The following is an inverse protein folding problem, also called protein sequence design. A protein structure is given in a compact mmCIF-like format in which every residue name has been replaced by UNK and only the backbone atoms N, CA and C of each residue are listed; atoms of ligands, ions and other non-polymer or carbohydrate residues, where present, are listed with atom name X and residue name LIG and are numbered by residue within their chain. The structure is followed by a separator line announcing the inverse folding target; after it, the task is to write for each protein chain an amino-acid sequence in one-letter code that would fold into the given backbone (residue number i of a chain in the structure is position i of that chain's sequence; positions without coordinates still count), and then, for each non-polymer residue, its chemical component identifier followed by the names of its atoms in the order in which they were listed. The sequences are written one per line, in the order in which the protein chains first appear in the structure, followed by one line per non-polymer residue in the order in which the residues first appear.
data_IF_195442180238
#
_entry.id   IF_195442180238
#
_cell.length_a   1.000
_cell.length_b   1.000
_cell.length_c   1.000
_cell.angle_alpha   90.00
_cell.angle_beta   90.00
_cell.angle_gamma   90.00
#
_symmetry.space_group_name_H-M   'P 1'
#
loop_
_entity.id
_entity.type
_entity.pdbx_description
1 polymer ?
#
# COMPACT_ATOMS: atom_id res chain seq x y z
N UNK A 1 43.14 55.00 -19.49
CA UNK A 1 41.45 54.51 -19.02
C UNK A 1 41.04 55.19 -17.95
N UNK A 2 40.38 55.86 -18.09
CA UNK A 2 39.58 56.74 -16.82
C UNK A 2 38.84 56.01 -16.15
N UNK A 3 38.61 55.80 -14.51
CA UNK A 3 38.86 55.17 -13.77
C UNK A 3 37.29 55.41 -13.83
N UNK A 4 36.26 54.28 -13.99
CA UNK A 4 34.98 54.54 -13.16
C UNK A 4 34.50 54.84 -11.62
N UNK A 5 34.17 56.39 -11.07
CA UNK A 5 34.06 56.01 -9.97
C UNK A 5 32.69 55.50 -9.94
N UNK A 6 32.35 55.17 -8.12
CA UNK A 6 31.69 54.34 -7.75
C UNK A 6 30.46 55.25 -7.55
N UNK A 7 29.30 54.97 -8.07
CA UNK A 7 27.67 55.59 -8.03
C UNK A 7 27.46 55.27 -6.54
N UNK A 8 27.43 56.60 -6.00
CA UNK A 8 26.78 56.93 -4.46
C UNK A 8 25.10 57.04 -4.82
N UNK A 9 24.61 56.50 -4.29
CA UNK A 9 23.07 56.37 -4.12
C UNK A 9 22.92 58.01 -3.77
N UNK A 10 22.60 59.02 -3.93
CA UNK A 10 21.93 60.08 -3.23
C UNK A 10 20.80 60.15 -1.78
N UNK A 11 20.95 60.81 -1.02
CA UNK A 11 20.30 60.47 0.62
C UNK A 11 18.71 60.56 -0.22
N UNK A 12 18.00 60.25 0.50
CA UNK A 12 17.23 59.78 0.22
C UNK A 12 16.44 61.35 1.11
N UNK A 13 15.49 61.64 0.59
CA UNK A 13 14.74 62.79 0.94
C UNK A 13 15.21 64.37 0.05
N UNK A 14 16.12 64.63 -0.42
CA UNK A 14 16.73 65.42 -1.48
C UNK A 14 15.63 66.12 -2.86
N UNK A 15 14.97 66.97 -2.95
CA UNK A 15 14.14 67.47 -4.22
C UNK A 15 15.55 67.42 -5.15
N UNK A 16 15.57 66.95 -6.26
CA UNK A 16 16.20 66.69 -8.01
C UNK A 16 15.65 68.35 -8.50
N UNK A 17 17.17 68.96 -8.20
CA UNK A 17 17.16 69.64 -9.51
C UNK A 17 17.61 69.28 -10.51
N UNK A 18 17.04 69.84 -11.90
CA UNK A 18 17.72 69.77 -13.28
C UNK A 18 17.67 70.47 -14.29
N UNK A 19 19.31 71.38 -13.95
CA UNK A 19 19.20 72.51 -15.26
C UNK A 19 19.09 71.63 -17.01
N UNK A 20 18.06 72.69 -17.47
CA UNK A 20 17.24 72.65 -18.81
C UNK A 20 18.72 72.64 -19.88
N UNK A 21 19.13 71.93 -20.55
CA UNK A 21 19.93 71.99 -21.76
C UNK A 21 21.48 71.51 -20.99
N UNK A 22 21.95 71.50 -19.96
CA UNK A 22 23.06 71.42 -19.38
C UNK A 22 23.39 70.04 -19.22
N UNK A 23 23.31 68.94 -20.25
CA UNK A 23 23.47 67.37 -19.66
C UNK A 23 24.71 67.21 -18.90
N UNK A 24 25.73 67.70 -19.47
CA UNK A 24 27.17 67.61 -18.55
C UNK A 24 26.96 67.79 -17.19
N UNK A 25 25.98 68.40 -16.63
CA UNK A 25 26.08 68.80 -14.59
C UNK A 25 24.99 67.49 -14.42
N UNK A 26 24.99 66.96 -15.19
CA UNK A 26 23.80 65.61 -14.64
C UNK A 26 24.63 64.02 -15.13
N UNK A 27 25.62 64.39 -15.15
CA UNK A 27 26.85 63.10 -15.16
C UNK A 27 26.64 62.21 -14.28
N UNK A 28 26.25 62.23 -12.99
CA UNK A 28 26.22 61.49 -11.94
C UNK A 28 25.00 60.43 -11.70
N UNK A 29 23.53 61.05 -12.32
CA UNK A 29 22.74 60.23 -12.52
C UNK A 29 22.70 59.00 -13.41
N UNK A 30 21.81 58.22 -13.15
CA UNK A 30 21.87 56.64 -13.60
C UNK A 30 21.23 57.09 -15.08
N UNK A 31 22.25 56.43 -16.15
CA UNK A 31 21.54 56.64 -17.48
C UNK A 31 20.00 55.62 -17.47
N UNK A 32 19.89 56.03 -18.56
CA UNK A 32 18.36 55.62 -19.16
C UNK A 32 18.14 54.51 -19.91
N UNK A 33 19.15 53.44 -19.31
CA UNK A 33 19.51 52.13 -19.82
C UNK A 33 18.08 51.33 -19.19
N UNK A 34 17.23 50.85 -20.23
CA UNK A 34 16.41 50.41 -19.45
C UNK A 34 16.79 48.56 -19.38
N UNK A 35 16.76 47.81 -18.84
CA UNK A 35 17.21 46.29 -18.41
C UNK A 35 16.05 45.53 -17.59
N UNK A 36 15.44 44.65 -18.68
CA UNK A 36 14.03 43.92 -17.61
C UNK A 36 14.91 42.22 -17.48
N UNK A 37 16.48 42.37 -18.23
CA UNK A 37 17.36 40.79 -18.07
C UNK A 37 17.63 40.59 -16.18
N UNK A 38 17.16 39.51 -15.90
CA UNK A 38 17.38 38.62 -14.39
C UNK A 38 18.74 38.68 -14.51
N UNK A 39 19.64 38.56 -15.39
CA UNK A 39 21.70 38.48 -15.20
C UNK A 39 22.23 39.19 -16.06
N UNK A 40 23.20 39.41 -15.90
CA UNK A 40 24.15 39.93 -17.14
C UNK A 40 24.94 38.56 -17.43
N UNK A 41 26.00 39.22 -18.60
CA UNK A 41 26.77 37.91 -19.32
C UNK A 41 28.09 37.34 -18.42
N UNK A 42 28.23 38.64 -17.46
CA UNK A 42 29.19 37.99 -16.59
C UNK A 42 28.35 37.09 -14.64
N UNK A 43 27.17 37.56 -14.75
CA UNK A 43 26.66 37.11 -13.38
C UNK A 43 25.56 35.57 -13.38
N UNK A 44 25.66 35.67 -15.19
CA UNK A 44 24.42 34.78 -15.30
C UNK A 44 25.17 33.15 -15.42
N UNK A 45 26.39 33.00 -15.72
CA UNK A 45 27.69 31.75 -15.69
C UNK A 45 27.59 31.43 -13.74
N UNK A 46 27.97 31.98 -13.10
CA UNK A 46 27.66 31.46 -11.77
C UNK A 46 26.93 31.24 -11.18
N UNK A 47 26.04 32.34 -11.13
CA UNK A 47 24.05 31.77 -10.47
C UNK A 47 23.87 30.70 -11.33
N UNK A 48 23.52 30.75 -12.55
CA UNK A 48 22.84 29.69 -13.19
C UNK A 48 23.63 28.39 -12.61
N UNK A 49 24.81 28.42 -12.64
CA UNK A 49 25.54 27.01 -11.95
C UNK A 49 25.30 26.95 -10.34
N UNK A 50 25.32 28.11 -9.56
CA UNK A 50 25.08 27.90 -8.05
C UNK A 50 23.36 27.76 -7.61
N UNK A 51 22.14 27.56 -8.75
CA UNK A 51 20.77 27.52 -8.81
C UNK A 51 20.77 25.94 -9.72
N UNK A 52 22.13 25.79 -10.44
CA UNK A 52 21.62 24.16 -11.04
C UNK A 52 22.18 23.36 -9.77
N UNK A 53 23.15 23.19 -9.25
CA UNK A 53 23.70 22.29 -8.23
C UNK A 53 23.27 23.01 -6.17
N UNK A 54 22.74 22.97 -6.32
CA UNK A 54 21.89 23.07 -4.56
C UNK A 54 21.31 21.46 -4.78
N UNK A 55 22.13 20.98 -3.66
CA UNK A 55 21.70 19.33 -2.87
C UNK A 55 19.85 19.33 -3.11
N UNK A 56 19.33 20.52 -3.07
CA UNK A 56 17.99 20.54 -2.42
C UNK A 56 17.10 20.26 -3.82
N UNK A 57 17.66 20.66 -4.84
CA UNK A 57 16.85 20.53 -6.58
C UNK A 57 16.63 19.30 -6.24
N UNK A 58 17.63 18.25 -6.64
CA UNK A 58 17.43 16.84 -6.51
C UNK A 58 17.29 16.12 -5.45
N UNK A 59 16.95 15.97 -4.20
CA UNK A 59 15.78 15.58 -3.24
C UNK A 59 14.62 15.92 -3.07
N UNK A 60 14.70 16.77 -3.25
CA UNK A 60 13.24 17.34 -3.42
C UNK A 60 11.61 17.07 -4.01
N UNK A 61 12.28 16.65 -5.60
CA UNK A 61 10.99 16.15 -5.99
C UNK A 61 10.84 14.15 -5.53
N UNK A 62 12.18 13.90 -5.05
CA UNK A 62 12.35 12.39 -4.44
C UNK A 62 11.40 11.96 -3.04
N UNK A 63 11.65 13.20 -2.53
CA UNK A 63 11.11 13.35 -1.08
C UNK A 63 9.17 13.16 -2.01
N UNK A 64 9.04 14.56 -2.64
CA UNK A 64 7.77 14.95 -2.37
C UNK A 64 6.97 13.07 -3.57
N UNK A 65 7.49 12.49 -4.09
CA UNK A 65 7.03 10.97 -4.99
C UNK A 65 6.86 10.18 -3.41
N UNK A 66 7.67 10.04 -2.89
CA UNK A 66 8.32 8.84 -1.68
C UNK A 66 7.11 9.14 -0.76
N UNK A 67 6.77 10.65 -0.46
CA UNK A 67 5.66 11.56 0.43
C UNK A 67 4.30 11.32 -0.06
N UNK A 68 4.16 11.70 -1.18
CA UNK A 68 2.72 11.24 -1.95
C UNK A 68 2.41 10.05 -2.14
N UNK A 69 3.01 9.05 -2.24
CA UNK A 69 2.93 7.50 -2.39
C UNK A 69 2.83 6.74 -1.27
N UNK A 70 3.33 7.23 0.24
CA UNK A 70 3.33 6.69 1.74
C UNK A 70 2.11 6.99 1.95
N UNK A 71 1.90 8.90 1.37
CA UNK A 71 0.19 9.02 2.26
C UNK A 71 -0.80 8.66 1.48
N UNK A 72 -0.69 8.33 0.09
CA UNK A 72 -2.03 7.44 -0.37
C UNK A 72 -2.28 6.46 0.40
N UNK A 73 -1.33 5.53 0.50
CA UNK A 73 -1.11 4.04 1.08
C UNK A 73 -1.37 4.06 2.29
N UNK A 74 -1.14 5.23 2.99
CA UNK A 74 -1.86 5.18 4.64
C UNK A 74 -3.10 5.59 4.81
N UNK A 75 -3.96 6.64 3.70
CA UNK A 75 -5.17 6.87 3.35
C UNK A 75 -5.89 5.56 3.44
N UNK A 76 -5.38 5.03 2.05
CA UNK A 76 -5.96 3.24 1.91
C UNK A 76 -6.43 2.56 3.13
N UNK A 77 -5.61 2.16 3.69
CA UNK A 77 -5.49 1.27 4.89
C UNK A 77 -6.14 2.21 6.15
N UNK A 78 -5.99 3.61 6.13
CA UNK A 78 -6.77 4.10 6.97
C UNK A 78 -8.38 3.68 6.87
N UNK A 79 -8.74 3.88 5.33
CA UNK A 79 -10.21 3.33 5.05
C UNK A 79 -10.54 1.90 5.51
N UNK A 80 -9.60 1.08 5.34
CA UNK A 80 -9.77 -0.21 5.45
C UNK A 80 -9.93 -0.59 6.81
N UNK A 81 -9.24 0.11 7.82
CA UNK A 81 -9.49 0.39 9.41
C UNK A 81 -10.80 0.50 9.84
N UNK A 82 -11.13 1.72 8.96
CA UNK A 82 -12.72 2.05 9.47
C UNK A 82 -13.49 0.85 9.20
N UNK A 83 -13.71 0.07 7.89
CA UNK A 83 -14.78 -1.16 7.75
C UNK A 83 -14.16 -1.49 8.45
N UNK A 84 -13.31 -2.24 9.22
CA UNK A 84 -12.92 -3.45 9.84
C UNK A 84 -13.30 -2.60 11.09
N UNK A 85 -13.62 -2.03 11.44
CA UNK A 85 -13.84 -0.98 13.38
C UNK A 85 -15.30 -1.52 12.82
N UNK A 86 -16.15 -1.37 11.89
CA UNK A 86 -17.08 -0.96 11.82
C UNK A 86 -17.80 -2.44 11.75
N UNK A 87 -17.50 -3.12 11.50
CA UNK A 87 -17.38 -5.08 11.50
C UNK A 87 -17.67 -5.07 12.65
N UNK A 88 -16.29 -4.86 13.79
CA UNK A 88 -16.00 -5.60 14.85
C UNK A 88 -17.25 -4.84 16.00
N UNK A 89 -17.45 -3.77 15.84
CA UNK A 89 -18.26 -3.30 16.89
C UNK A 89 -19.64 -3.47 16.69
N UNK A 90 -20.28 -4.26 15.71
CA UNK A 90 -21.75 -4.98 15.63
C UNK A 90 -21.80 -5.80 16.60
N UNK A 91 -23.46 -5.71 17.69
CA UNK A 91 -23.62 -6.37 18.62
C UNK A 91 -24.66 -7.71 17.91
N UNK A 92 -24.19 -8.59 18.65
CA UNK A 92 -24.96 -9.89 19.13
C UNK A 92 -25.59 -10.38 20.36
N UNK A 93 -26.50 -10.97 20.42
CA UNK A 93 -27.19 -11.22 21.65
C UNK A 93 -26.19 -12.80 22.12
N UNK A 94 -25.95 -13.08 23.43
CA UNK A 94 -25.49 -13.61 24.27
C UNK A 94 -26.26 -14.15 24.81
N UNK A 95 -26.18 -15.60 25.75
CA UNK A 95 -26.32 -16.14 26.67
C UNK A 95 -25.33 -16.33 27.70
N UNK A 96 -25.95 -15.53 28.64
CA UNK A 96 -25.05 -15.73 29.75
C UNK A 96 -25.74 -16.73 30.66
N UNK A 97 -25.21 -18.01 31.19
CA UNK A 97 -25.30 -19.08 32.15
C UNK A 97 -24.94 -18.76 33.19
N UNK A 98 -24.37 -17.67 34.08
CA UNK A 98 -24.92 -17.47 35.49
C UNK A 98 -25.91 -16.60 35.74
N UNK A 99 -25.73 -15.14 34.95
CA UNK A 99 -27.31 -14.98 35.21
C UNK A 99 -28.65 -14.92 34.16
N UNK A 100 -28.66 -16.09 33.85
CA UNK A 100 -29.43 -16.68 32.78
C UNK A 100 -30.61 -15.88 32.31
N UNK A 101 -29.51 -14.59 31.31
CA UNK A 101 -30.10 -13.42 30.73
C UNK A 101 -29.69 -13.88 29.77
N UNK A 102 -30.56 -12.27 28.26
CA UNK A 102 -29.73 -12.98 27.19
C UNK A 102 -28.94 -10.98 27.45
N UNK A 103 -27.85 -11.46 26.98
CA UNK A 103 -26.87 -9.69 27.29
C UNK A 103 -26.71 -9.50 25.70
N UNK A 104 -26.20 -8.10 25.41
CA UNK A 104 -25.82 -7.88 24.22
C UNK A 104 -24.07 -7.50 24.35
N UNK A 105 -23.52 -8.45 23.38
CA UNK A 105 -22.14 -8.38 23.57
C UNK A 105 -21.61 -7.57 21.57
N UNK A 106 -20.66 -7.31 21.90
CA UNK A 106 -19.55 -7.16 20.22
C UNK A 106 -19.52 -8.22 19.71
N UNK A 107 -19.23 -8.12 18.23
CA UNK A 107 -18.82 -8.99 17.65
C UNK A 107 -16.81 -9.49 17.92
N UNK A 108 -16.59 -8.29 18.45
CA UNK A 108 -14.57 -8.51 19.30
C UNK A 108 -14.78 -9.22 20.54
N UNK A 109 -15.85 -9.03 21.28
CA UNK A 109 -15.91 -9.95 22.87
C UNK A 109 -16.79 -11.23 22.25
N UNK A 110 -16.71 -11.98 21.34
CA UNK A 110 -17.29 -13.29 21.53
C UNK A 110 -16.65 -14.35 21.80
N UNK A 111 -16.87 -14.85 22.74
CA UNK A 111 -15.79 -16.29 23.10
C UNK A 111 -16.24 -17.70 22.54
N UNK A 112 -15.45 -18.61 21.99
CA UNK A 112 -15.66 -19.69 21.66
C UNK A 112 -16.57 -20.70 23.24
N UNK A 113 -17.33 -21.38 22.25
CA UNK A 113 -18.12 -21.91 23.14
C UNK A 113 -19.97 -21.25 24.26
N UNK A 114 -19.47 -19.69 23.52
CA UNK A 114 -21.04 -19.46 23.77
C UNK A 114 -22.09 -19.41 23.16
N UNK A 115 -23.21 -19.63 23.72
CA UNK A 115 -24.43 -19.50 22.71
C UNK A 115 -24.91 -18.42 22.21
N UNK A 116 -25.41 -17.95 21.26
CA UNK A 116 -25.77 -16.70 20.73
C UNK A 116 -26.87 -16.27 19.65
N UNK A 117 -27.83 -15.91 20.02
CA UNK A 117 -28.76 -15.63 19.33
C UNK A 117 -28.77 -14.81 18.02
N UNK A 118 -29.56 -15.27 17.09
CA UNK A 118 -29.08 -14.43 15.94
C UNK A 118 -30.57 -14.45 15.21
N UNK A 119 -31.12 -13.05 14.50
CA UNK A 119 -32.11 -12.51 14.05
C UNK A 119 -32.26 -12.42 12.90
N UNK A 120 -33.46 -12.54 12.25
CA UNK A 120 -33.65 -12.63 10.84
C UNK A 120 -32.80 -10.96 10.02
N UNK A 121 -31.93 -11.41 9.20
CA UNK A 121 -31.22 -10.51 8.41
C UNK A 121 -29.66 -9.77 8.94
N UNK A 122 -29.34 -10.46 9.58
CA UNK A 122 -28.55 -10.57 10.68
C UNK A 122 -27.40 -10.96 9.79
N UNK A 123 -26.08 -10.91 9.68
CA UNK A 123 -24.56 -11.92 9.41
C UNK A 123 -24.37 -12.45 10.73
N UNK A 124 -23.78 -13.98 10.51
CA UNK A 124 -23.09 -14.75 11.80
C UNK A 124 -22.04 -13.70 11.97
N UNK A 125 -21.43 -13.91 13.20
CA UNK A 125 -20.43 -12.82 13.99
C UNK A 125 -19.35 -14.07 13.67
N UNK A 126 -19.73 -15.63 13.83
CA UNK A 126 -18.50 -16.19 13.70
C UNK A 126 -19.24 -17.88 13.23
N UNK A 127 -18.36 -18.82 12.98
CA UNK A 127 -18.53 -19.98 12.40
C UNK A 127 -19.67 -20.85 14.09
N UNK A 128 -20.62 -21.10 13.34
CA UNK A 128 -22.21 -21.23 14.29
C UNK A 128 -22.08 -23.12 14.21
N UNK A 129 -22.62 -23.71 15.37
CA UNK A 129 -23.13 -24.72 15.11
C UNK A 129 -24.77 -24.58 15.41
N UNK A 130 -25.83 -25.01 14.57
CA UNK A 130 -26.98 -24.54 14.50
C UNK A 130 -27.74 -25.58 15.77
N UNK A 131 -28.19 -25.10 16.58
CA UNK A 131 -28.66 -26.05 17.59
C UNK A 131 -30.11 -26.35 17.74
N UNK A 132 -30.64 -24.88 17.73
CA UNK A 132 -31.77 -25.01 17.21
C UNK A 132 -32.94 -23.62 16.81
N UNK A 133 -34.03 -23.67 15.44
CA UNK A 133 -34.47 -22.88 14.89
C UNK A 133 -35.43 -22.62 15.47
N UNK A 134 -35.80 -21.09 15.20
CA UNK A 134 -37.50 -20.86 15.60
C UNK A 134 -38.60 -21.51 14.68
N UNK A 135 -38.26 -22.16 13.34
CA UNK A 135 -39.71 -23.34 12.80
C UNK A 135 -39.07 -24.69 13.29
N UNK A 136 -40.16 -24.91 13.32
CA UNK A 136 -41.00 -26.31 13.82
C UNK A 136 -40.28 -27.57 13.54
N UNK A 137 -39.47 -27.45 12.08
CA UNK A 137 -38.54 -28.18 11.62
C UNK A 137 -37.16 -28.38 12.07
N UNK A 138 -36.46 -27.04 13.03
CA UNK A 138 -35.63 -27.27 12.89
C UNK A 138 -34.48 -26.55 12.16
N UNK A 139 -34.77 -25.66 10.90
CA UNK A 139 -34.70 -25.60 9.99
C UNK A 139 -34.22 -24.42 9.83
N UNK A 140 -33.20 -23.92 9.19
CA UNK A 140 -32.81 -22.30 9.11
C UNK A 140 -32.16 -22.10 7.25
N UNK A 141 -32.56 -20.85 7.14
CA UNK A 141 -32.13 -20.37 5.27
C UNK A 141 -31.13 -19.31 5.86
N UNK A 142 -29.71 -19.95 5.33
CA UNK A 142 -29.21 -18.64 4.93
C UNK A 142 -28.72 -18.52 3.71
N UNK A 143 -28.40 -17.02 3.26
CA UNK A 143 -27.86 -16.47 2.19
C UNK A 143 -26.62 -16.37 2.11
N UNK A 144 -25.77 -17.44 1.03
CA UNK A 144 -23.89 -17.09 0.99
C UNK A 144 -23.60 -16.35 -0.09
N UNK A 145 -23.76 -15.43 -0.24
CA UNK A 145 -23.79 -14.23 -1.82
C UNK A 145 -22.47 -13.57 -1.29
N UNK A 146 -22.14 -13.85 0.06
CA UNK A 146 -20.73 -13.02 0.34
C UNK A 146 -19.72 -14.10 0.17
N UNK A 147 -19.69 -15.65 0.36
CA UNK A 147 -18.77 -16.52 0.35
C UNK A 147 -19.04 -16.98 -1.30
N UNK A 148 -19.41 -17.54 -1.88
CA UNK A 148 -19.55 -17.97 -2.81
C UNK A 148 -20.18 -17.43 -4.09
N UNK A 149 -21.33 -16.36 -3.95
CA UNK A 149 -21.43 -15.62 -4.86
C UNK A 149 -23.39 -16.07 -5.41
N UNK A 150 -23.18 -17.10 -4.49
CA UNK A 150 -24.68 -17.65 -4.99
C UNK A 150 -25.95 -16.72 -4.34
N UNK A 151 -27.07 -16.53 -4.76
CA UNK A 151 -28.08 -15.72 -4.65
C UNK A 151 -29.03 -17.13 -3.91
N UNK A 152 -28.88 -18.15 -4.20
CA UNK A 152 -30.11 -19.35 -3.63
C UNK A 152 -29.96 -19.61 -1.68
N UNK A 153 -31.08 -19.77 -1.18
CA UNK A 153 -31.24 -19.63 0.26
C UNK A 153 -30.67 -21.33 0.07
N UNK A 154 -29.58 -21.28 0.94
CA UNK A 154 -28.84 -22.63 1.60
C UNK A 154 -29.89 -23.20 2.70
N UNK A 155 -30.38 -24.46 2.96
CA UNK A 155 -30.92 -25.00 4.05
C UNK A 155 -30.01 -25.50 4.85
N UNK A 156 -29.82 -24.90 6.18
CA UNK A 156 -29.36 -25.38 7.18
C UNK A 156 -30.01 -26.74 7.90
N UNK A 157 -29.70 -27.27 8.93
CA UNK A 157 -30.76 -28.18 9.99
C UNK A 157 -30.05 -28.42 11.22
N UNK A 158 -30.65 -28.33 12.04
CA UNK A 158 -30.46 -28.58 13.61
C UNK A 158 -30.51 -29.62 13.76
N UNK A 159 -29.72 -30.49 14.94
CA UNK A 159 -29.64 -31.83 15.36
C UNK A 159 -31.37 -32.00 15.76
N UNK A 160 -31.88 -33.10 15.40
CA UNK A 160 -33.18 -33.26 16.14
C UNK A 160 -33.45 -33.36 17.61
N UNK A 161 -32.32 -34.05 18.10
CA UNK A 161 -31.91 -33.98 19.37
C UNK A 161 -31.45 -32.16 20.48
N UNK A 162 -31.29 -31.43 19.55
CA UNK A 162 -31.14 -30.06 20.04
C UNK A 162 -32.03 -29.11 19.30
N UNK A 163 -32.59 -29.92 18.40
CA UNK A 163 -33.94 -28.47 18.20
C UNK A 163 -35.20 -27.95 19.37
N UNK A 164 -35.20 -28.97 19.97
CA UNK A 164 -36.28 -28.76 21.06
C UNK A 164 -35.76 -27.59 22.76
N UNK A 165 -34.55 -26.56 21.97
CA UNK A 165 -33.75 -25.67 23.21
C UNK A 165 -34.86 -24.51 22.97
N UNK A 166 -35.20 -24.43 24.01
CA UNK A 166 -35.63 -23.09 24.09
C UNK A 166 -34.92 -22.07 25.44
N UNK A 167 -35.20 -21.19 25.86
CA UNK A 167 -34.42 -20.09 26.70
C UNK A 167 -34.29 -20.76 27.91
N UNK A 168 -35.74 -21.76 28.64
CA UNK A 168 -35.63 -22.39 29.69
C UNK A 168 -34.54 -23.46 29.74
N UNK A 169 -34.20 -24.30 28.62
CA UNK A 169 -33.40 -25.40 28.57
C UNK A 169 -32.46 -25.35 28.39
N UNK A 170 -31.93 -23.96 27.80
CA UNK A 170 -29.85 -23.41 27.77
C UNK A 170 -29.15 -23.49 28.52
N UNK A 171 -30.03 -23.36 29.49
CA UNK A 171 -28.76 -23.37 31.10
C UNK A 171 -28.70 -24.53 31.41
N UNK A 172 -29.16 -25.92 31.21
CA UNK A 172 -29.00 -27.23 31.11
C UNK A 172 -28.45 -27.60 30.21
N UNK A 173 -28.35 -27.29 28.92
CA UNK A 173 -27.86 -27.76 28.15
C UNK A 173 -26.03 -27.27 28.35
N UNK A 174 -25.58 -28.90 28.53
CA UNK A 174 -23.96 -29.06 28.28
C UNK A 174 -23.29 -30.05 27.24
N UNK A 175 -22.81 -30.08 26.91
CA UNK A 175 -22.27 -30.77 25.64
C UNK A 175 -20.87 -30.84 24.68
N UNK A 176 -20.19 -31.73 24.17
CA UNK A 176 -18.71 -31.20 23.98
C UNK A 176 -19.07 -31.69 22.38
N UNK A 177 -18.23 -30.47 21.44
CA UNK A 177 -18.02 -30.70 20.31
C UNK A 177 -16.80 -31.08 19.67
N UNK A 178 -16.25 -32.08 19.32
CA UNK A 178 -15.29 -32.97 18.59
C UNK A 178 -15.29 -32.56 17.62
N UNK A 179 -14.56 -31.70 16.71
CA UNK A 179 -15.02 -31.55 14.94
C UNK A 179 -13.16 -31.90 14.87
N UNK A 180 -13.21 -31.72 13.27
CA UNK A 180 -12.02 -31.64 12.70
C UNK A 180 -11.27 -30.12 12.53
N UNK A 181 -10.10 -30.29 12.28
CA UNK A 181 -9.25 -29.05 12.44
C UNK A 181 -10.06 -27.88 11.32
N UNK A 182 -9.74 -26.59 11.89
CA UNK A 182 -10.16 -25.73 10.53
C UNK A 182 -9.57 -25.74 9.26
N UNK A 183 -10.32 -26.23 7.92
CA UNK A 183 -9.87 -26.72 6.77
C UNK A 183 -10.70 -25.35 6.18
N UNK A 184 -10.10 -25.10 5.11
CA UNK A 184 -10.54 -24.12 3.92
C UNK A 184 -11.70 -24.44 2.83
N UNK A 185 -11.91 -26.04 3.12
CA UNK A 185 -13.23 -26.61 2.31
C UNK A 185 -14.92 -25.81 2.46
N UNK A 186 -15.81 -25.31 2.19
CA UNK A 186 -16.82 -24.45 2.26
C UNK A 186 -17.84 -25.44 2.44
N UNK A 187 -17.84 -26.92 1.84
CA UNK A 187 -18.48 -27.87 2.05
C UNK A 187 -18.72 -29.03 2.87
N UNK A 188 -17.15 -29.28 3.36
CA UNK A 188 -16.96 -30.66 4.05
C UNK A 188 -16.90 -29.97 5.70
N UNK A 189 -17.54 -30.67 6.34
CA UNK A 189 -17.91 -30.26 7.87
C UNK A 189 -18.02 -31.91 8.78
N UNK A 190 -16.60 -32.41 9.36
CA UNK A 190 -17.00 -33.57 9.79
C UNK A 190 -16.46 -33.26 11.62
N UNK A 191 -17.35 -33.53 12.54
CA UNK A 191 -17.18 -33.61 13.90
C UNK A 191 -18.87 -34.36 14.42
N UNK A 192 -18.31 -34.68 15.77
CA UNK A 192 -19.23 -35.59 16.79
C UNK A 192 -20.09 -34.20 17.81
N UNK A 193 -21.37 -34.37 18.42
CA UNK A 193 -21.75 -33.80 19.39
C UNK A 193 -22.02 -34.89 20.40
N UNK A 194 -21.33 -34.55 22.11
CA UNK A 194 -21.37 -35.68 22.56
C UNK A 194 -22.06 -34.91 23.61
N UNK A 195 -23.68 -35.33 23.97
CA UNK A 195 -24.66 -34.20 25.53
C UNK A 195 -24.15 -34.99 26.69
N UNK A 196 -23.66 -34.15 27.21
CA UNK A 196 -23.95 -34.87 29.08
C UNK A 196 -25.32 -35.03 29.78
N UNK A 197 -26.42 -35.78 29.53
CA UNK A 197 -27.69 -35.49 29.76
C UNK A 197 -27.27 -36.81 30.97
N UNK A 198 -27.82 -36.68 32.51
CA UNK A 198 -27.78 -37.37 32.74
C UNK A 198 -28.79 -38.85 33.09
N UNK A 199 -29.64 -39.00 32.06
CA UNK A 199 -30.69 -39.65 31.68
C UNK A 199 -30.50 -40.47 30.07
N UNK A 200 -29.29 -39.34 29.40
CA UNK A 200 -29.23 -40.15 28.26
C UNK A 200 -28.12 -40.17 27.85
N UNK A 201 -27.06 -40.33 28.78
CA UNK A 201 -25.69 -41.00 28.21
C UNK A 201 -25.52 -42.37 27.52
N UNK A 202 -27.20 -42.91 27.05
CA UNK A 202 -26.98 -44.06 25.92
C UNK A 202 -26.82 -43.75 24.32
N UNK A 203 -27.17 -42.63 24.03
CA UNK A 203 -26.51 -41.93 23.18
C UNK A 203 -25.47 -41.68 23.06
N UNK A 204 -24.77 -42.38 21.90
CA UNK A 204 -23.12 -41.95 21.53
C UNK A 204 -23.15 -40.98 20.91
N UNK A 205 -22.11 -40.99 20.43
CA UNK A 205 -21.22 -39.65 19.49
C UNK A 205 -22.31 -39.43 18.30
N UNK A 206 -23.17 -37.99 18.45
CA UNK A 206 -23.96 -37.77 17.44
C UNK A 206 -23.17 -36.73 16.55
N UNK A 207 -23.29 -37.39 14.84
CA UNK A 207 -22.55 -36.84 13.95
C UNK A 207 -22.94 -35.71 13.94
N UNK A 208 -22.29 -34.80 13.30
CA UNK A 208 -22.29 -33.55 12.44
C UNK A 208 -22.24 -33.09 11.24
N UNK A 209 -23.54 -33.08 10.60
CA UNK A 209 -22.95 -33.08 9.07
C UNK A 209 -23.05 -31.56 8.22
N UNK A 210 -22.26 -30.76 7.42
CA UNK A 210 -22.12 -29.67 6.71
C UNK A 210 -23.73 -29.10 6.98
N UNK A 211 -24.79 -29.16 7.28
CA UNK A 211 -25.87 -28.86 7.16
C UNK A 211 -26.25 -27.81 8.38
N UNK A 212 -25.23 -28.19 9.13
CA UNK A 212 -25.22 -27.73 10.62
C UNK A 212 -24.67 -27.02 11.08
N UNK A 213 -23.57 -26.72 9.84
CA UNK A 213 -23.14 -25.81 10.63
C UNK A 213 -23.31 -24.18 9.53
N UNK A 214 -22.92 -23.32 10.11
CA UNK A 214 -23.37 -21.60 9.69
C UNK A 214 -22.03 -20.77 9.75
N UNK A 215 -21.81 -20.89 8.50
CA UNK A 215 -20.18 -19.96 8.31
C UNK A 215 -20.30 -18.62 8.38
N UNK A 216 -19.54 -17.59 8.97
CA UNK A 216 -19.25 -16.24 8.98
C UNK A 216 -19.49 -15.49 7.65
N UNK A 217 -20.05 -14.84 8.05
CA UNK A 217 -20.37 -14.00 6.35
C UNK A 217 -21.51 -14.21 6.19
N UNK A 218 -21.71 -15.32 6.03
CA UNK A 218 -23.25 -16.07 5.61
C UNK A 218 -24.76 -14.92 6.42
N UNK A 219 -25.91 -15.14 5.89
CA UNK A 219 -26.96 -14.12 6.34
C UNK A 219 -28.12 -14.88 6.75
N UNK A 220 -28.69 -15.16 8.12
CA UNK A 220 -29.85 -15.32 8.30
C UNK A 220 -31.19 -14.98 7.31
N UNK A 221 -31.58 -15.46 6.49
CA UNK A 221 -33.23 -15.18 5.85
C UNK A 221 -34.36 -16.29 6.12
N UNK A 222 -35.56 -15.83 6.04
CA UNK A 222 -36.77 -16.89 5.86
C UNK A 222 -36.70 -17.79 7.48
N UNK A 223 -36.29 -16.90 8.30
CA UNK A 223 -36.01 -17.69 10.20
C UNK A 223 -36.09 -16.19 10.92
N UNK A 224 -37.20 -16.43 11.80
CA UNK A 224 -37.25 -15.35 12.36
C UNK A 224 -36.06 -15.19 13.34
N UNK A 225 -35.44 -16.27 14.52
CA UNK A 225 -34.00 -16.61 14.74
C UNK A 225 -33.64 -17.56 15.16
N UNK A 226 -32.62 -18.03 15.40
CA UNK A 226 -31.51 -19.25 15.72
C UNK A 226 -30.62 -19.59 16.93
N UNK A 227 -30.55 -19.86 17.56
CA UNK A 227 -29.71 -20.40 18.69
C UNK A 227 -28.50 -21.41 18.40
N UNK A 228 -27.19 -20.30 18.01
CA UNK A 228 -26.10 -21.23 17.71
C UNK A 228 -25.13 -21.54 18.96
N UNK A 229 -23.99 -22.36 19.19
CA UNK A 229 -23.14 -22.69 19.58
C UNK A 229 -21.85 -22.08 18.89
N UNK A 230 -21.00 -21.49 19.04
CA UNK A 230 -20.11 -20.88 18.65
C UNK A 230 -19.22 -21.90 18.70
N UNK A 231 -18.21 -22.15 17.22
CA UNK A 231 -16.90 -23.46 17.75
C UNK A 231 -16.25 -23.06 17.69
N UNK A 232 -15.79 -24.47 18.90
CA UNK A 232 -13.61 -24.27 19.33
C UNK A 232 -13.40 -24.58 18.24
N UNK A 233 -11.99 -23.56 17.96
CA UNK A 233 -10.85 -24.13 17.51
C UNK A 233 -10.02 -25.23 18.75
N UNK A 234 -9.66 -26.35 17.87
CA UNK A 234 -8.83 -27.49 18.73
C UNK A 234 -7.75 -26.85 19.04
N UNK A 235 -7.41 -25.95 19.23
CA UNK A 235 -6.07 -25.52 19.50
C UNK A 235 -6.58 -24.34 20.82
N UNK A 236 -6.76 -24.76 21.90
CA UNK A 236 -6.65 -24.32 23.37
C UNK A 236 -6.42 -23.06 23.48
N UNK A 237 -6.58 -22.03 22.62
CA UNK A 237 -6.69 -20.73 22.82
C UNK A 237 -7.42 -20.11 22.71
N UNK A 238 -7.75 -18.86 24.06
CA UNK A 238 -8.74 -18.74 24.22
C UNK A 238 -9.72 -16.88 23.23
N UNK A 239 -9.01 -17.22 21.95
CA UNK A 239 -9.40 -16.62 20.70
C UNK A 239 -10.20 -17.50 19.82
N UNK A 240 -11.69 -17.01 19.89
CA UNK A 240 -12.53 -17.47 18.20
C UNK A 240 -11.56 -17.30 17.16
N UNK A 241 -10.75 -17.55 16.81
CA UNK A 241 -9.70 -16.88 15.79
C UNK A 241 -9.17 -17.65 14.35
N UNK A 242 -9.86 -18.63 14.66
CA UNK A 242 -9.52 -19.53 13.39
C UNK A 242 -11.09 -19.96 12.44
N UNK A 243 -11.59 -19.14 12.61
CA UNK A 243 -13.12 -19.19 11.60
C UNK A 243 -12.45 -20.22 10.05
N UNK A 244 -12.84 -21.02 9.35
CA UNK A 244 -13.05 -20.94 8.04
C UNK A 244 -13.01 -20.23 7.13
N UNK A 245 -13.68 -19.09 7.57
CA UNK A 245 -13.62 -18.55 6.37
C UNK A 245 -12.21 -17.28 6.19
N UNK A 246 -11.81 -16.91 7.73
CA UNK A 246 -11.08 -16.46 7.51
C UNK A 246 -9.37 -17.01 7.64
N UNK A 247 -9.45 -18.48 6.78
CA UNK A 247 -8.33 -19.00 6.25
C UNK A 247 -8.60 -18.87 5.14
N UNK A 248 -9.74 -18.95 4.51
CA UNK A 248 -9.86 -18.51 3.03
C UNK A 248 -9.62 -17.02 2.61
N UNK A 249 -9.00 -16.38 3.63
CA UNK A 249 -8.82 -15.20 4.07
C UNK A 249 -7.18 -14.83 3.81
N UNK A 250 -6.80 -15.10 2.59
CA UNK A 250 -5.10 -15.06 2.53
C UNK A 250 -5.07 -13.51 3.15
N UNK A 251 -3.53 -13.52 3.93
CA UNK A 251 -3.03 -12.42 4.65
C UNK A 251 -3.31 -11.55 2.88
N UNK A 252 -3.57 -10.35 3.19
CA UNK A 252 -4.09 -9.37 1.99
C UNK A 252 -2.88 -8.93 1.52
N UNK A 253 -2.33 -9.57 0.26
CA UNK A 253 -0.91 -10.32 -0.27
C UNK A 253 -0.46 -8.51 -1.13
N UNK A 254 0.31 -8.26 -0.84
CA UNK A 254 1.10 -6.80 -1.62
C UNK A 254 0.82 -6.83 -2.98
N UNK A 255 0.09 -7.02 -4.50
CA UNK A 255 -0.78 -7.17 -4.97
C UNK A 255 0.57 -6.00 -6.17
N UNK A 256 1.54 -6.65 -6.38
CA UNK A 256 1.90 -6.06 -7.25
C UNK A 256 1.93 -6.38 -8.91
N UNK A 257 1.71 -5.16 -10.11
CA UNK A 257 0.77 -5.54 -11.21
C UNK A 257 2.29 -6.15 -12.30
N UNK A 258 2.11 -7.23 -13.33
CA UNK A 258 2.48 -7.87 -14.01
C UNK A 258 3.79 -6.47 -15.07
N UNK A 259 2.53 -5.51 -15.07
CA UNK A 259 3.33 -4.04 -15.68
C UNK A 259 5.12 -4.13 -14.55
N UNK A 260 4.87 -3.63 -13.37
CA UNK A 260 5.79 -3.13 -12.43
C UNK A 260 7.23 -4.40 -12.27
N UNK A 261 6.89 -6.26 -12.33
CA UNK A 261 7.82 -6.99 -12.78
C UNK A 261 8.17 -6.45 -13.96
N UNK A 262 7.97 -6.04 -14.80
CA UNK A 262 8.24 -5.58 -16.36
C UNK A 262 9.48 -4.79 -16.07
N UNK A 263 8.82 -3.46 -16.15
CA UNK A 263 9.70 -2.16 -15.56
C UNK A 263 11.06 -3.21 -14.72
N UNK A 264 10.55 -3.29 -14.07
CA UNK A 264 12.15 -3.72 -12.78
C UNK A 264 12.81 -4.25 -13.82
N UNK A 265 12.67 -5.63 -14.76
CA UNK A 265 13.46 -6.30 -15.90
C UNK A 265 13.87 -5.16 -16.88
N UNK A 266 13.10 -3.96 -17.12
CA UNK A 266 13.95 -3.32 -18.47
C UNK A 266 14.92 -1.96 -17.25
N UNK A 267 14.80 -2.17 -15.90
CA UNK A 267 15.59 -1.12 -14.97
C UNK A 267 17.21 -1.72 -14.77
N UNK A 268 16.38 -3.31 -15.13
CA UNK A 268 18.08 -3.98 -14.92
C UNK A 268 18.82 -3.88 -16.19
N UNK A 269 18.08 -3.73 -16.94
CA UNK A 269 18.62 -4.38 -18.64
C UNK A 269 18.82 -2.75 -19.15
N UNK A 270 18.68 -1.12 -18.24
CA UNK A 270 18.96 -0.13 -18.52
C UNK A 270 20.72 0.05 -17.88
N UNK A 271 20.38 -0.45 -16.48
CA UNK A 271 21.81 -0.44 -15.66
C UNK A 271 22.89 -1.40 -16.59
N UNK A 272 22.62 -2.46 -16.75
CA UNK A 272 23.80 -3.46 -17.79
C UNK A 272 24.22 -2.61 -18.85
N UNK A 273 23.04 -2.15 -19.46
CA UNK A 273 23.53 -1.25 -21.29
C UNK A 273 24.86 -0.01 -20.43
N UNK A 274 24.41 0.61 -19.83
CA UNK A 274 24.69 2.19 -18.89
C UNK A 274 26.11 1.19 -18.34
N UNK A 275 26.40 0.55 -17.94
CA UNK A 275 27.70 -0.02 -17.20
C UNK A 275 28.48 -0.54 -18.90
N UNK A 276 27.99 -1.11 -19.40
CA UNK A 276 28.38 -1.71 -20.55
C UNK A 276 29.42 -0.57 -22.04
N UNK A 277 28.38 0.43 -21.73
CA UNK A 277 29.15 1.71 -22.37
C UNK A 277 30.06 2.84 -21.64
N UNK A 278 30.17 2.81 -20.26
CA UNK A 278 30.90 3.27 -19.39
C UNK A 278 32.24 2.26 -19.54
N UNK A 279 32.26 1.13 -19.26
CA UNK A 279 32.97 -0.07 -19.79
C UNK A 279 33.96 0.31 -21.38
N UNK A 280 33.58 0.58 -22.53
CA UNK A 280 33.72 0.72 -23.60
C UNK A 280 34.34 1.86 -23.69
N UNK A 281 34.09 3.31 -23.30
CA UNK A 281 34.29 4.21 -22.98
C UNK A 281 35.83 4.66 -22.38
N UNK A 282 36.07 3.86 -21.18
CA UNK A 282 36.70 4.22 -20.42
C UNK A 282 37.56 3.26 -20.79
N UNK A 283 37.76 2.24 -22.15
CA UNK A 283 38.98 1.70 -22.60
C UNK A 283 39.05 2.32 -23.26
N UNK A 284 38.46 2.66 -24.50
CA UNK A 284 38.56 3.77 -25.78
C UNK A 284 39.62 4.77 -25.17
N UNK A 285 38.43 5.77 -24.00
CA UNK A 285 39.94 6.58 -23.20
C UNK A 285 41.23 6.19 -22.77
N UNK A 286 41.43 4.72 -22.47
CA UNK A 286 42.56 4.62 -22.19
C UNK A 286 43.79 4.14 -22.85
N UNK A 287 43.16 3.75 -24.14
CA UNK A 287 43.90 3.20 -25.22
C UNK A 287 44.57 4.34 -25.78
N UNK A 288 43.47 5.64 -25.66
CA UNK A 288 43.53 7.07 -26.50
C UNK A 288 45.05 7.76 -25.75
N UNK A 289 44.74 7.58 -24.31
CA UNK A 289 46.02 8.67 -23.66
C UNK A 289 46.96 7.64 -23.37
N UNK A 290 47.01 6.35 -23.75
CA UNK A 290 48.63 5.31 -23.85
C UNK A 290 49.12 6.06 -25.03
N UNK A 291 48.23 5.38 -26.29
CA UNK A 291 48.77 5.97 -27.75
C UNK A 291 49.32 7.23 -28.17
N UNK A 292 48.44 8.22 -27.57
CA UNK A 292 48.44 10.01 -28.21
C UNK A 292 49.14 10.76 -27.36
N UNK A 293 48.38 10.91 -26.06
CA UNK A 293 49.19 11.91 -24.90
C UNK A 293 50.38 11.52 -25.21
N UNK A 294 51.40 10.89 -25.19
CA UNK A 294 52.91 11.00 -25.51
C UNK A 294 53.51 11.90 -26.03
N UNK A 295 52.75 12.08 -27.20
CA UNK A 295 52.51 13.31 -28.11
C UNK A 295 52.20 14.51 -28.58
N UNK A 296 51.45 14.49 -27.58
CA UNK A 296 50.74 15.99 -26.97
C UNK A 296 51.51 17.01 -26.03
N UNK A 297 52.87 17.15 -26.63
CA UNK A 297 53.65 18.45 -25.60
C UNK A 297 53.42 19.00 -24.58
N UNK A 298 52.20 19.86 -24.89
CA UNK A 298 51.56 20.73 -24.24
C UNK A 298 50.63 20.26 -23.30
N UNK A 299 50.11 18.88 -23.23
CA UNK A 299 49.60 18.45 -21.93
C UNK A 299 50.60 18.29 -20.93
N UNK A 300 51.99 18.45 -20.95
CA UNK A 300 53.22 17.87 -20.36
C UNK A 300 52.88 16.46 -19.59
N UNK A 301 52.75 15.24 -20.09
CA UNK A 301 52.79 14.23 -19.67
C UNK A 301 53.56 13.33 -18.94
N UNK A 302 54.68 13.99 -18.57
CA UNK A 302 55.81 13.65 -17.73
C UNK A 302 55.39 14.26 -16.44
N UNK A 303 54.93 15.80 -16.54
CA UNK A 303 54.57 16.44 -14.89
C UNK A 303 52.87 16.01 -14.46
N UNK A 304 52.70 14.98 -14.99
CA UNK A 304 51.09 14.46 -15.06
C UNK A 304 50.74 13.82 -13.57
N UNK A 305 49.55 14.74 -12.76
CA UNK A 305 49.40 13.71 -11.25
C UNK A 305 48.83 12.43 -11.73
N UNK A 306 49.02 11.11 -10.68
CA UNK A 306 48.85 10.42 -11.06
C UNK A 306 47.43 9.56 -11.35
N UNK A 307 46.52 10.40 -11.40
CA UNK A 307 45.19 10.05 -12.26
C UNK A 307 45.36 10.25 -13.43
N UNK A 308 46.39 10.63 -14.26
CA UNK A 308 46.37 11.25 -15.62
C UNK A 308 47.94 10.56 -16.09
N UNK A 309 49.05 9.71 -15.68
CA UNK A 309 50.27 9.16 -16.18
C UNK A 309 49.94 8.26 -17.17
N UNK A 310 50.27 9.06 -18.40
CA UNK A 310 50.25 7.22 -19.38
C UNK A 310 50.99 5.91 -18.91
N UNK A 311 51.81 6.24 -18.17
CA UNK A 311 52.69 4.88 -17.52
C UNK A 311 51.03 3.97 -16.59
N UNK A 312 50.94 4.29 -16.03
CA UNK A 312 49.17 3.60 -15.31
C UNK A 312 48.41 3.72 -15.99
N UNK A 313 47.93 2.71 -16.85
CA UNK A 313 46.90 3.05 -17.53
C UNK A 313 45.25 2.37 -16.85
N UNK A 314 45.84 1.28 -15.92
CA UNK A 314 44.44 0.75 -15.17
C UNK A 314 44.11 1.57 -14.17
N UNK A 315 45.02 2.60 -13.51
CA UNK A 315 44.24 3.23 -12.77
C UNK A 315 43.39 4.51 -12.91
N UNK A 316 43.78 4.93 -14.11
CA UNK A 316 43.05 6.04 -15.25
C UNK A 316 41.93 5.62 -15.48
N UNK A 317 41.37 4.04 -15.82
CA UNK A 317 40.42 3.56 -16.21
C UNK A 317 39.80 3.42 -15.55
N UNK A 318 40.05 2.94 -14.00
CA UNK A 318 38.77 2.95 -12.97
C UNK A 318 38.52 3.89 -12.40
N UNK A 319 39.30 5.52 -12.35
CA UNK A 319 38.73 6.90 -12.08
C UNK A 319 38.17 7.42 -13.60
N UNK A 320 38.08 7.06 -14.40
CA UNK A 320 37.39 7.25 -15.98
C UNK A 320 36.09 6.34 -15.67
N UNK A 321 36.16 5.36 -15.31
CA UNK A 321 34.82 4.47 -14.84
C UNK A 321 33.75 5.14 -13.97
N UNK A 322 34.32 5.38 -12.77
CA UNK A 322 33.65 6.43 -11.69
C UNK A 322 32.97 7.58 -11.85
N UNK A 323 34.31 8.47 -12.57
CA UNK A 323 33.97 10.10 -13.10
C UNK A 323 32.37 9.65 -14.52
N UNK A 324 32.31 9.06 -15.70
CA UNK A 324 31.82 8.96 -16.47
C UNK A 324 30.45 8.22 -15.51
N UNK A 325 30.22 7.12 -15.09
CA UNK A 325 29.21 6.79 -14.41
C UNK A 325 28.23 8.29 -13.26
N UNK A 326 28.89 8.87 -12.81
CA UNK A 326 28.97 9.34 -12.00
C UNK A 326 28.05 10.85 -12.44
N UNK A 327 28.91 11.40 -14.08
CA UNK A 327 28.36 12.02 -14.92
C UNK A 327 26.90 11.91 -15.38
N UNK A 328 27.44 10.89 -16.05
CA UNK A 328 25.83 9.87 -16.65
C UNK A 328 24.45 10.06 -15.90
N UNK A 329 24.79 9.43 -14.42
CA UNK A 329 23.65 9.73 -13.33
C UNK A 329 23.37 11.19 -13.23
N UNK A 330 24.47 11.72 -12.62
CA UNK A 330 24.24 13.18 -12.02
C UNK A 330 24.19 14.27 -13.28
N UNK A 331 24.05 14.15 -14.96
CA UNK A 331 23.48 15.08 -15.15
C UNK A 331 22.81 15.10 -14.99
N UNK A 332 21.84 16.54 -15.70
CA UNK A 332 20.88 16.97 -15.58
C UNK A 332 20.18 17.09 -16.92
N UNK A 333 20.95 16.62 -17.75
CA UNK A 333 20.14 16.07 -18.96
C UNK A 333 19.61 14.23 -18.87
N UNK A 334 20.57 13.63 -18.16
CA UNK A 334 20.28 12.24 -17.58
C UNK A 334 19.18 12.68 -16.61
N UNK A 335 18.97 13.26 -15.41
CA UNK A 335 18.07 13.28 -14.39
C UNK A 335 16.77 13.82 -15.17
N UNK A 336 17.26 15.43 -15.98
CA UNK A 336 16.19 16.12 -16.22
C UNK A 336 14.95 15.65 -17.45
N UNK A 337 15.68 14.55 -18.22
CA UNK A 337 14.82 14.47 -19.66
C UNK A 337 14.36 12.81 -19.05
N UNK A 338 15.53 11.88 -18.20
CA UNK A 338 15.00 10.42 -17.64
C UNK A 338 14.00 11.20 -16.41
N UNK A 339 14.24 11.70 -15.47
CA UNK A 339 13.15 11.96 -14.68
C UNK A 339 12.06 12.54 -14.77
N UNK A 340 12.35 13.85 -15.56
CA UNK A 340 10.92 14.15 -16.17
C UNK A 340 10.25 13.37 -17.02
N UNK A 341 10.40 12.47 -18.17
CA UNK A 341 10.06 11.28 -19.16
C UNK A 341 9.66 10.30 -17.74
N UNK A 342 10.22 9.56 -17.29
CA UNK A 342 10.12 8.51 -16.27
C UNK A 342 9.07 9.00 -15.39
N UNK A 343 9.08 10.53 -14.61
CA UNK A 343 8.08 10.89 -13.95
C UNK A 343 7.13 11.41 -14.94
N UNK A 344 6.80 11.71 -16.06
CA UNK A 344 5.62 11.92 -16.46
C UNK A 344 5.28 11.06 -16.92
N UNK A 345 5.98 9.64 -17.17
CA UNK A 345 5.18 8.73 -17.98
C UNK A 345 4.94 7.92 -16.44
N UNK A 346 5.18 7.74 -15.43
CA UNK A 346 4.72 7.57 -14.11
C UNK A 346 3.35 8.10 -13.93
N UNK A 347 3.24 9.18 -13.89
CA UNK A 347 2.86 10.65 -13.44
C UNK A 347 1.30 10.12 -14.53
N UNK A 348 1.63 10.27 -16.03
CA UNK A 348 0.82 9.72 -16.93
C UNK A 348 -0.12 8.78 -16.77
N UNK A 349 0.55 7.13 -16.23
CA UNK A 349 -0.14 6.19 -16.33
C UNK A 349 -0.89 6.06 -14.52
N UNK A 350 -0.13 6.51 -13.65
CA UNK A 350 -0.52 6.72 -12.74
C UNK A 350 -1.70 7.43 -12.53
N UNK A 351 -1.64 8.87 -12.94
CA UNK A 351 -2.93 9.37 -13.27
C UNK A 351 -3.69 9.38 -14.27
N UNK A 352 -3.75 8.54 -15.19
CA UNK A 352 -4.59 8.06 -16.06
C UNK A 352 -5.53 7.12 -15.31
N UNK A 353 -4.66 5.83 -14.32
CA UNK A 353 -5.17 4.96 -13.65
C UNK A 353 -5.74 4.84 -12.19
N UNK A 354 -5.75 6.41 -11.78
CA UNK A 354 -6.61 7.93 -10.81
C UNK A 354 -7.31 7.88 -11.82
N UNK A 355 -7.91 8.78 -12.90
CA UNK A 355 -8.86 8.68 -13.49
C UNK A 355 -9.73 8.15 -13.50
N UNK A 356 -9.22 7.00 -13.63
CA UNK A 356 -9.94 5.78 -14.23
C UNK A 356 -11.11 5.29 -13.38
N UNK A 357 -10.02 5.57 -12.00
CA UNK A 357 -10.62 5.04 -10.16
C UNK A 357 -11.24 6.46 -10.18
N UNK A 358 -11.01 6.89 -10.34
CA UNK A 358 -12.29 8.62 -10.03
C UNK A 358 -13.21 8.74 -10.83
N UNK A 359 -13.54 8.83 -12.62
CA UNK A 359 -14.43 8.33 -13.24
C UNK A 359 -14.86 7.08 -13.44
N UNK A 360 -14.48 5.90 -12.93
CA UNK A 360 -15.15 4.77 -13.33
C UNK A 360 -15.50 4.37 -12.32
N UNK A 361 -17.52 4.72 -12.81
CA UNK A 361 -18.41 4.26 -12.06
C UNK A 361 -17.75 3.85 -10.73
N UNK A 362 -18.23 3.91 -9.13
CA UNK A 362 -17.95 3.05 -8.86
C UNK A 362 -19.02 1.75 -8.26
N UNK A 363 -19.82 1.42 -9.53
CA UNK A 363 -20.88 0.51 -10.00
C UNK A 363 -20.01 -0.77 -10.87
N UNK A 364 -19.22 -0.46 -11.24
CA UNK A 364 -18.15 -1.50 -12.17
C UNK A 364 -17.07 -2.07 -11.97
N UNK A 365 -16.18 -2.40 -10.84
CA UNK A 365 -15.34 -2.75 -10.42
C UNK A 365 -15.87 -4.05 -9.76
N UNK A 366 -16.65 -4.81 -9.84
CA UNK A 366 -17.12 -6.18 -10.28
C UNK A 366 -17.15 -6.60 -11.40
N UNK A 367 -16.38 -7.11 -11.85
CA UNK A 367 -15.74 -7.46 -13.32
C UNK A 367 -14.55 -8.65 -13.03
N UNK A 368 -15.34 -10.17 -12.55
CA UNK A 368 -15.87 -10.90 -13.75
C UNK A 368 -14.78 -11.26 -13.86
N UNK A 369 -13.38 -12.00 -13.31
CA UNK A 369 -12.74 -12.91 -14.21
C UNK A 369 -13.55 -14.06 -13.76
N UNK A 370 -14.11 -14.65 -14.66
CA UNK A 370 -14.20 -16.67 -15.25
C UNK A 370 -12.31 -17.32 -15.33
#
# INVERSE_FOLDING_TARGET
MVPVKPHMKPPPNQPRVLSVNEAHKHADFKGNYVSTTKYNVFTYFPKALFEQFRPITTFLPLALVLGVSMAKEALEDFHRFQADREVNKRGVVVFNPISNTWERKQWRDIVVGEVIKVEKGSFFPADLLLLSSTNDDGIAYVETVNLDGESNLKIKKALDQTKGLTKHNIATFKGEIHCEQPNASLYTFTGNLVLHRDHIAKSGPLALSPACILLRGSSLRNTKSILGCTQMDQHGRHHCGAEQVMKNATLPPSKRSRIEHQMDKMILLMFALLFAMCLVGATLFALWTKNVSPRMWYLAPDNAPTAFNPSKPDTYRTLCIIIIYYYTFSSPYGLGTSSSTFMAALHSSRFLHFLRQLYGNPMASKSSLT
#
